data_IF_151429972924
#
_entry.id   IF_151429972924
#
_cell.length_a   1.000
_cell.length_b   1.000
_cell.length_c   1.000
_cell.angle_alpha   90.00
_cell.angle_beta   90.00
_cell.angle_gamma   90.00
#
_symmetry.space_group_name_H-M   'P 1'
#
loop_
_entity.id
_entity.type
_entity.pdbx_description
1 polymer ?
#
# COMPACT_ATOMS: atom_id res chain seq x y z
N UNK A 1 -27.51 20.33 -2.08
CA UNK A 1 -26.24 19.59 -1.24
C UNK A 1 -25.79 20.63 -0.91
N UNK A 2 -24.18 21.42 -1.49
CA UNK A 2 -23.88 22.48 -0.94
C UNK A 2 -24.78 23.27 -0.71
N UNK A 3 -25.97 23.72 -1.53
CA UNK A 3 -27.17 25.10 -1.45
C UNK A 3 -27.30 25.41 0.25
N UNK A 4 -27.34 23.80 1.15
CA UNK A 4 -27.91 23.06 2.00
C UNK A 4 -26.53 23.33 3.21
N UNK A 5 -25.40 22.97 2.72
CA UNK A 5 -24.53 23.56 3.48
C UNK A 5 -22.63 23.59 2.46
N UNK A 6 -22.22 24.28 2.10
CA UNK A 6 -21.29 24.68 1.24
C UNK A 6 -20.09 23.85 1.93
N UNK A 7 -19.85 23.70 2.90
CA UNK A 7 -18.32 23.00 3.64
C UNK A 7 -18.41 21.79 3.30
N UNK A 8 -19.35 21.17 2.79
CA UNK A 8 -19.68 19.55 3.13
C UNK A 8 -18.43 19.26 1.62
N UNK A 9 -17.82 18.15 1.75
CA UNK A 9 -16.71 17.30 0.66
C UNK A 9 -17.62 16.61 -0.18
N UNK A 10 -18.22 16.54 -1.67
CA UNK A 10 -18.42 15.53 -2.22
C UNK A 10 -17.67 14.71 -3.14
N UNK A 11 -18.20 13.04 -2.85
CA UNK A 11 -17.14 12.19 -3.84
C UNK A 11 -18.38 11.85 -4.32
N UNK A 12 -17.78 11.51 -5.76
CA UNK A 12 -18.47 10.74 -6.99
C UNK A 12 -17.74 9.54 -7.21
N UNK A 13 -18.86 8.67 -7.29
CA UNK A 13 -18.56 7.24 -7.76
C UNK A 13 -17.62 7.24 -8.79
N UNK A 14 -16.09 6.60 -8.74
CA UNK A 14 -15.33 6.46 -10.04
C UNK A 14 -15.15 5.52 -10.86
N UNK A 15 -14.76 4.51 -11.66
CA UNK A 15 -14.83 3.52 -12.66
C UNK A 15 -14.23 2.46 -11.86
N UNK A 16 -14.34 1.25 -12.19
CA UNK A 16 -13.55 0.34 -11.14
C UNK A 16 -12.58 -0.35 -12.68
N UNK A 17 -11.85 -1.12 -12.65
CA UNK A 17 -11.01 -1.21 -13.40
C UNK A 17 -11.37 -1.10 -15.04
N UNK A 18 -12.66 -2.09 -15.16
CA UNK A 18 -13.29 -2.53 -16.33
C UNK A 18 -13.64 -1.76 -17.15
N UNK A 19 -14.13 -0.27 -16.21
CA UNK A 19 -14.23 0.83 -16.74
C UNK A 19 -14.20 2.24 -16.82
N UNK A 20 -12.95 2.38 -15.98
CA UNK A 20 -12.69 3.24 -15.56
C UNK A 20 -12.12 4.22 -16.16
N UNK A 21 -11.69 4.38 -17.81
CA UNK A 21 -11.78 5.69 -18.30
C UNK A 21 -12.92 6.32 -18.94
N UNK A 22 -14.09 5.33 -19.11
CA UNK A 22 -15.31 5.98 -19.85
C UNK A 22 -16.00 6.44 -18.56
N UNK A 23 -16.13 5.71 -17.82
CA UNK A 23 -16.63 6.23 -16.38
C UNK A 23 -16.50 7.35 -16.02
N UNK A 24 -14.96 7.54 -15.85
CA UNK A 24 -14.37 8.69 -15.13
C UNK A 24 -14.76 9.80 -16.21
N UNK A 25 -14.28 9.65 -17.23
CA UNK A 25 -14.12 10.97 -18.49
C UNK A 25 -16.02 11.78 -17.86
N UNK A 26 -16.45 10.80 -17.86
CA UNK A 26 -18.56 10.92 -17.94
C UNK A 26 -18.70 11.78 -17.04
N UNK A 27 -18.40 11.08 -15.84
CA UNK A 27 -18.59 11.76 -14.47
C UNK A 27 -18.01 12.97 -14.46
N UNK A 28 -16.64 13.21 -15.02
CA UNK A 28 -15.87 14.42 -14.84
C UNK A 28 -16.61 15.20 -15.75
N UNK A 29 -16.64 14.77 -16.79
CA UNK A 29 -17.31 16.00 -17.54
C UNK A 29 -18.59 16.48 -17.49
N UNK A 30 -19.71 15.89 -16.47
CA UNK A 30 -20.94 16.28 -16.43
C UNK A 30 -20.91 16.88 -14.92
N UNK A 31 -20.34 16.40 -13.88
CA UNK A 31 -20.54 16.45 -12.68
C UNK A 31 -19.05 17.08 -12.06
N UNK A 32 -18.02 17.07 -12.27
CA UNK A 32 -16.52 17.39 -12.15
C UNK A 32 -16.28 18.72 -11.52
N UNK A 33 -17.04 19.87 -11.62
CA UNK A 33 -17.12 21.35 -11.42
C UNK A 33 -17.84 21.37 -10.11
N UNK A 34 -18.84 20.43 -9.91
CA UNK A 34 -19.11 20.34 -8.32
C UNK A 34 -18.73 19.90 -7.58
N UNK A 35 -17.54 18.43 -7.79
CA UNK A 35 -17.13 16.91 -7.10
C UNK A 35 -15.83 17.97 -5.98
N UNK A 36 -15.44 17.26 -4.70
CA UNK A 36 -14.00 17.60 -4.29
C UNK A 36 -13.40 16.24 -4.97
N UNK A 37 -14.00 15.14 -4.88
CA UNK A 37 -13.26 13.76 -4.93
C UNK A 37 -14.26 12.71 -5.81
N UNK A 38 -13.53 12.14 -6.62
CA UNK A 38 -13.71 11.06 -7.03
C UNK A 38 -13.65 9.67 -6.46
N UNK A 39 -13.96 8.45 -6.72
CA UNK A 39 -13.66 7.42 -5.81
C UNK A 39 -13.86 5.99 -6.54
N UNK A 40 -12.44 5.45 -7.31
CA UNK A 40 -12.40 4.38 -7.53
C UNK A 40 -12.27 3.48 -6.87
N UNK A 41 -12.55 2.16 -6.83
CA UNK A 41 -12.85 0.75 -6.29
C UNK A 41 -11.38 0.19 -6.87
N UNK A 42 -10.70 -0.23 -5.91
CA UNK A 42 -9.89 -2.06 -6.61
C UNK A 42 -9.51 -2.40 -5.57
N UNK A 43 -10.54 -3.86 -5.37
CA UNK A 43 -9.70 -5.14 -5.08
C UNK A 43 -9.13 -5.62 -5.88
N UNK A 44 -7.90 -6.45 -5.57
CA UNK A 44 -7.40 -7.71 -6.60
C UNK A 44 -6.66 -8.68 -5.00
N UNK A 45 -6.22 -9.56 -5.39
CA UNK A 45 -4.77 -10.40 -4.89
C UNK A 45 -5.22 -11.68 -5.58
N UNK A 46 -4.59 -12.65 -5.25
CA UNK A 46 -4.29 -14.01 -5.17
C UNK A 46 -4.34 -14.95 -4.13
N UNK A 47 -5.49 -16.02 -4.33
CA UNK A 47 -5.77 -17.01 -3.21
C UNK A 47 -4.21 -17.94 -3.37
N UNK A 48 -4.03 -18.12 -2.20
CA UNK A 48 -2.41 -19.21 -2.27
C UNK A 48 -2.67 -20.35 -1.16
N UNK A 49 -2.49 -21.33 -0.89
CA UNK A 49 -1.73 -22.33 -1.91
C UNK A 49 -2.66 -22.78 -2.76
N UNK A 50 -3.31 -22.86 -3.72
CA UNK A 50 -4.04 -23.69 -4.86
C UNK A 50 -3.01 -24.34 -5.87
N UNK A 51 -3.54 -24.89 -7.00
CA UNK A 51 -2.78 -26.31 -7.46
C UNK A 51 -1.78 -25.74 -8.61
N UNK A 52 -1.02 -24.58 -7.99
CA UNK A 52 0.63 -24.32 -8.63
C UNK A 52 1.41 -23.67 -7.40
N UNK A 53 2.21 -23.77 -8.48
CA UNK A 53 3.71 -23.17 -7.72
C UNK A 53 3.60 -22.12 -6.47
N UNK A 54 3.79 -22.32 -5.27
CA UNK A 54 3.75 -21.30 -4.35
C UNK A 54 4.99 -20.30 -4.44
N UNK A 55 5.38 -19.75 -5.71
CA UNK A 55 6.20 -18.74 -5.73
C UNK A 55 5.02 -18.17 -6.65
N UNK A 56 4.98 -18.74 -7.96
CA UNK A 56 4.35 -18.21 -8.86
C UNK A 56 3.01 -17.08 -7.99
N UNK A 57 2.26 -17.94 -7.71
CA UNK A 57 1.15 -17.54 -6.62
C UNK A 57 1.40 -16.28 -5.75
N UNK A 58 2.55 -16.23 -5.15
CA UNK A 58 3.30 -15.24 -4.64
C UNK A 58 3.80 -14.27 -5.22
N UNK A 59 4.53 -13.83 -6.64
CA UNK A 59 5.27 -12.46 -7.62
C UNK A 59 3.45 -12.19 -8.28
N UNK A 60 2.72 -13.32 -8.69
CA UNK A 60 1.04 -12.59 -9.00
C UNK A 60 0.27 -11.76 -7.91
N UNK A 61 0.70 -11.90 -6.54
CA UNK A 61 -0.10 -11.69 -5.46
C UNK A 61 1.08 -10.43 -5.20
N UNK A 62 2.10 -10.05 -4.73
CA UNK A 62 2.70 -8.76 -4.73
C UNK A 62 2.51 -8.19 -5.77
N UNK A 63 2.54 -8.45 -6.81
CA UNK A 63 2.31 -7.81 -7.97
C UNK A 63 0.79 -7.18 -8.62
N UNK A 64 -0.17 -7.34 -7.54
CA UNK A 64 -1.25 -7.04 -7.33
C UNK A 64 -1.15 -5.36 -6.72
N UNK A 65 -0.30 -4.87 -6.31
CA UNK A 65 -0.10 -3.27 -5.90
C UNK A 65 0.30 -2.76 -6.43
N UNK A 66 0.43 -2.88 -7.69
CA UNK A 66 1.06 -2.00 -9.18
C UNK A 66 -0.31 -1.98 -9.70
N UNK A 67 -1.26 -2.86 -10.08
CA UNK A 67 -2.87 -2.69 -10.33
C UNK A 67 -3.79 -1.56 -9.56
N UNK A 68 -3.52 -1.92 -8.55
CA UNK A 68 -3.83 -1.03 -7.34
C UNK A 68 -3.25 0.60 -7.52
N UNK A 69 -2.38 0.77 -7.72
CA UNK A 69 -1.71 1.60 -7.88
C UNK A 69 -1.46 2.57 -9.02
N UNK A 70 -2.26 1.70 -9.98
CA UNK A 70 -2.68 2.47 -11.60
C UNK A 70 -3.66 2.72 -11.57
N UNK A 71 -4.89 2.06 -11.18
CA UNK A 71 -6.20 2.99 -10.95
C UNK A 71 -5.92 4.14 -10.65
N UNK A 72 -5.48 3.99 -9.07
CA UNK A 72 -5.45 5.42 -8.47
C UNK A 72 -4.50 6.49 -9.68
N UNK A 73 -3.59 5.87 -9.98
CA UNK A 73 -2.65 6.94 -10.99
C UNK A 73 -3.27 7.67 -12.01
N UNK A 74 -4.15 6.26 -13.16
CA UNK A 74 -4.80 7.07 -14.03
C UNK A 74 -6.24 7.59 -14.00
N UNK A 75 -6.96 7.57 -12.69
CA UNK A 75 -8.09 8.56 -12.34
C UNK A 75 -7.34 9.76 -11.34
N UNK A 76 -6.13 9.89 -11.31
CA UNK A 76 -5.38 11.29 -11.11
C UNK A 76 -4.87 12.12 -12.36
N UNK A 77 -4.78 11.15 -13.42
CA UNK A 77 -4.62 11.57 -14.48
C UNK A 77 -5.65 12.28 -15.09
N UNK A 78 -6.88 11.88 -15.26
CA UNK A 78 -8.35 12.04 -15.50
C UNK A 78 -8.78 13.75 -14.74
N UNK A 79 -8.28 13.64 -13.39
CA UNK A 79 -8.02 14.97 -12.89
C UNK A 79 -7.54 16.08 -13.32
N UNK A 80 -6.68 15.73 -13.97
CA UNK A 80 -5.25 16.11 -14.37
C UNK A 80 -6.04 17.24 -15.94
N UNK A 81 -6.40 15.96 -16.64
CA UNK A 81 -7.19 16.72 -17.86
C UNK A 81 -8.44 17.19 -18.00
N UNK A 82 -9.43 16.63 -17.52
CA UNK A 82 -10.74 16.70 -17.15
C UNK A 82 -10.81 18.30 -16.67
N UNK A 83 -10.12 18.42 -15.34
CA UNK A 83 -10.31 19.76 -14.21
C UNK A 83 -8.96 20.19 -13.97
N UNK A 84 -8.47 20.67 -15.06
CA UNK A 84 -6.93 21.26 -14.87
C UNK A 84 -7.00 22.57 -14.04
N UNK A 85 -7.84 23.02 -13.67
CA UNK A 85 -8.47 24.62 -13.16
C UNK A 85 -8.67 24.09 -12.09
N UNK A 86 -8.96 23.26 -11.25
CA UNK A 86 -8.92 22.45 -10.37
C UNK A 86 -7.73 21.82 -9.69
N UNK A 87 -7.27 22.32 -9.09
CA UNK A 87 -5.94 21.62 -8.59
C UNK A 87 -5.93 20.75 -7.09
N UNK A 88 -7.02 21.24 -6.61
CA UNK A 88 -7.83 20.97 -5.27
C UNK A 88 -8.89 19.81 -5.28
N UNK A 89 -9.19 19.31 -6.12
CA UNK A 89 -9.94 18.10 -7.03
C UNK A 89 -8.93 17.19 -6.68
N UNK A 90 -8.84 15.69 -6.05
CA UNK A 90 -8.34 14.81 -5.94
C UNK A 90 -9.48 13.12 -6.00
N UNK A 91 -8.33 12.72 -5.77
CA UNK A 91 -8.69 11.06 -5.70
C UNK A 91 -9.29 10.54 -4.20
N UNK A 92 -10.15 9.82 -3.79
CA UNK A 92 -10.32 9.50 -2.60
C UNK A 92 -10.22 7.69 -2.90
N UNK A 93 -9.30 7.45 -3.09
CA UNK A 93 -9.16 5.54 -2.81
C UNK A 93 -10.02 5.33 -1.98
N UNK A 94 -10.84 5.15 -1.55
CA UNK A 94 -12.02 5.01 -0.43
C UNK A 94 -12.50 3.64 -0.09
N UNK A 95 -12.32 2.57 -1.44
CA UNK A 95 -12.55 1.44 -1.26
C UNK A 95 -11.42 0.46 -2.09
N UNK A 96 -10.07 0.25 -1.26
CA UNK A 96 -9.23 -0.90 -1.78
C UNK A 96 -8.79 -1.72 -0.83
N UNK A 97 -8.20 -2.78 -1.27
CA UNK A 97 -7.42 -3.81 -0.69
C UNK A 97 -7.52 -5.01 -0.88
N UNK A 98 -7.22 -6.15 -0.32
CA UNK A 98 -6.76 -7.72 -1.00
C UNK A 98 -8.49 -8.57 -0.72
N UNK A 99 -8.99 -9.17 -1.63
CA UNK A 99 -10.04 -9.34 -1.42
C UNK A 99 -10.03 -10.60 -2.21
N UNK A 100 -9.83 -11.45 -1.97
CA UNK A 100 -9.88 -13.20 -2.65
C UNK A 100 -10.91 -13.93 -2.60
N UNK A 101 -11.94 -14.08 -3.54
CA UNK A 101 -12.96 -14.68 -3.03
C UNK A 101 -13.10 -16.02 -1.83
N UNK A 102 -13.42 -16.28 -0.56
CA UNK A 102 -13.20 -17.27 0.23
C UNK A 102 -14.52 -17.92 0.24
N UNK A 103 -14.28 -19.39 0.70
CA UNK A 103 -15.56 -19.92 1.20
C UNK A 103 -16.31 -19.87 2.15
N UNK A 104 -15.63 -18.56 2.77
CA UNK A 104 -16.64 -18.15 4.52
C UNK A 104 -16.57 -17.09 3.83
N UNK A 105 -17.54 -16.18 2.73
CA UNK A 105 -17.62 -15.06 2.30
C UNK A 105 -17.09 -13.78 2.42
N UNK A 106 -17.19 -12.73 3.13
CA UNK A 106 -16.40 -11.81 3.36
C UNK A 106 -15.09 -12.01 4.69
N UNK A 107 -15.21 -13.03 5.16
CA UNK A 107 -14.22 -12.95 6.29
C UNK A 107 -13.32 -13.81 5.59
N UNK A 108 -12.38 -12.77 5.43
CA UNK A 108 -10.57 -12.91 4.83
C UNK A 108 -9.48 -12.51 5.77
N UNK A 109 -8.68 -13.14 6.48
CA UNK A 109 -7.38 -13.21 6.95
C UNK A 109 -6.52 -12.56 6.06
N UNK A 110 -5.40 -12.23 6.53
CA UNK A 110 -4.42 -11.60 6.16
C UNK A 110 -3.17 -12.47 6.05
N UNK A 111 -2.20 -12.66 5.20
CA UNK A 111 -0.86 -13.60 4.99
C UNK A 111 0.21 -12.20 4.92
N UNK A 112 1.49 -12.61 5.39
CA UNK A 112 2.73 -11.90 5.05
C UNK A 112 2.52 -11.24 3.61
N UNK A 113 2.58 -12.08 2.73
CA UNK A 113 2.41 -11.48 0.98
C UNK A 113 1.21 -10.29 0.94
N UNK A 114 0.10 -10.30 1.60
CA UNK A 114 -0.81 -9.78 1.36
C UNK A 114 -0.23 -8.47 2.20
N UNK A 115 -0.11 -8.36 3.41
CA UNK A 115 0.77 -7.45 3.92
C UNK A 115 1.69 -6.73 3.09
N UNK A 116 2.55 -7.30 2.05
CA UNK A 116 3.62 -6.53 1.36
C UNK A 116 3.18 -5.77 0.19
N UNK A 117 1.97 -6.41 -0.19
CA UNK A 117 0.76 -5.83 -1.43
C UNK A 117 0.92 -4.28 -0.98
N UNK A 118 -0.14 -4.41 0.78
CA UNK A 118 -0.95 -2.99 1.03
C UNK A 118 0.60 -2.01 1.26
N UNK A 119 1.34 -2.58 2.15
CA UNK A 119 2.55 -1.78 2.10
C UNK A 119 2.54 -1.15 0.90
N UNK A 120 3.63 -1.53 -0.27
CA UNK A 120 3.61 -1.10 -1.24
C UNK A 120 2.62 -0.27 -1.99
N UNK A 121 1.50 -0.61 -2.24
CA UNK A 121 0.26 0.70 -1.98
C UNK A 121 0.47 1.68 -1.15
N UNK A 122 0.97 1.88 -0.15
CA UNK A 122 0.76 2.88 0.77
C UNK A 122 2.11 3.39 0.61
N UNK A 123 3.43 2.73 0.18
CA UNK A 123 4.41 3.54 -0.56
C UNK A 123 3.87 4.74 -1.84
N UNK A 124 2.60 3.73 -2.32
CA UNK A 124 2.70 4.52 -4.22
C UNK A 124 1.83 5.15 -3.59
N UNK A 125 0.64 5.27 -3.16
CA UNK A 125 -0.08 6.25 -2.35
C UNK A 125 0.93 7.89 -1.83
N UNK A 126 1.91 7.62 -0.65
CA UNK A 126 2.67 8.51 -0.83
C UNK A 126 3.44 9.62 -2.02
N UNK A 127 3.35 8.97 -2.99
CA UNK A 127 3.75 9.15 -4.44
C UNK A 127 3.11 9.76 -5.16
N UNK A 128 2.14 9.47 -4.81
CA UNK A 128 0.67 10.39 -5.66
C UNK A 128 -0.28 11.19 -4.73
N UNK A 129 0.19 11.83 -3.11
CA UNK A 129 -0.49 12.48 -2.38
C UNK A 129 -0.87 13.76 -2.81
N UNK A 130 -0.43 14.14 -4.32
CA UNK A 130 -0.53 15.24 -4.51
C UNK A 130 -1.97 15.55 -5.18
N UNK A 131 -2.10 14.63 -5.75
CA UNK A 131 -3.84 13.98 -6.10
C UNK A 131 -4.59 12.95 -5.17
N UNK A 132 -4.19 12.34 -4.65
CA UNK A 132 -4.46 10.97 -4.27
C UNK A 132 -4.80 11.89 -2.20
N UNK A 133 -5.79 11.86 -1.80
CA UNK A 133 -5.33 12.88 -0.67
C UNK A 133 -6.65 12.25 0.15
N UNK A 134 -7.09 11.12 -0.28
CA UNK A 134 -7.77 9.89 0.95
C UNK A 134 -7.66 8.27 0.52
N UNK A 135 -7.44 7.70 1.31
CA UNK A 135 -7.48 6.21 0.93
C UNK A 135 -7.79 5.36 2.11
N UNK A 136 -8.83 4.84 1.97
CA UNK A 136 -9.72 3.85 3.16
C UNK A 136 -9.57 2.30 2.77
N UNK A 137 -8.78 1.67 3.48
CA UNK A 137 -8.57 0.37 3.47
C UNK A 137 -10.21 -0.74 3.77
N UNK A 138 -10.28 -1.44 2.40
CA UNK A 138 -11.44 -2.04 2.84
C UNK A 138 -11.64 -3.48 3.13
N UNK A 139 -11.45 -3.75 4.99
CA UNK A 139 -12.35 -2.94 5.58
C UNK A 139 -11.42 -3.07 6.92
N UNK A 140 -11.66 -2.11 7.69
CA UNK A 140 -10.85 -2.21 9.75
C UNK A 140 -11.53 -3.30 10.04
N UNK A 141 -12.69 -4.19 10.28
CA UNK A 141 -13.03 -5.79 11.11
C UNK A 141 -13.52 -6.18 10.60
N UNK A 142 -13.56 -7.76 10.61
CA UNK A 142 -13.69 -8.80 10.29
C UNK A 142 -13.74 -9.02 8.79
N UNK A 143 -15.06 -8.10 7.83
CA UNK A 143 -14.72 -8.30 6.57
C UNK A 143 -13.60 -7.83 6.40
N UNK A 144 -13.11 -8.88 5.09
CA UNK A 144 -11.92 -8.07 4.79
C UNK A 144 -10.96 -7.47 5.71
N UNK A 145 -10.93 -7.77 6.95
CA UNK A 145 -10.46 -6.92 8.11
C UNK A 145 -9.04 -6.57 8.36
N UNK A 146 -8.82 -5.00 8.83
CA UNK A 146 -7.36 -5.38 8.96
C UNK A 146 -6.86 -6.12 11.06
N UNK A 147 -8.68 -6.32 11.51
CA UNK A 147 -8.42 -6.95 13.05
C UNK A 147 -9.46 -7.70 12.17
N UNK A 148 -8.97 -9.01 12.55
CA UNK A 148 -10.05 -10.26 13.33
C UNK A 148 -10.71 -10.41 14.71
N UNK A 149 -12.00 -10.41 14.64
CA UNK A 149 -12.37 -10.00 16.13
C UNK A 149 -13.55 -11.54 16.11
N UNK A 150 -14.10 -12.13 17.34
CA UNK A 150 -14.98 -13.22 17.95
C UNK A 150 -15.25 -12.90 19.05
N UNK A 151 -16.26 -13.48 19.45
CA UNK A 151 -16.88 -13.31 20.80
C UNK A 151 -15.87 -13.04 21.91
N UNK A 152 -14.27 -13.50 21.95
CA UNK A 152 -13.87 -14.04 23.25
C UNK A 152 -12.33 -12.59 22.71
N UNK A 153 -11.82 -12.20 21.74
CA UNK A 153 -10.92 -11.62 21.65
C UNK A 153 -10.65 -11.61 19.74
N UNK A 154 -9.89 -9.90 19.80
CA UNK A 154 -9.86 -9.31 19.17
C UNK A 154 -8.16 -9.63 18.34
N UNK A 155 -7.29 -9.63 17.48
CA UNK A 155 -6.38 -10.12 16.80
C UNK A 155 -5.87 -8.93 15.60
N UNK A 156 -4.62 -8.22 15.68
CA UNK A 156 -4.15 -8.26 14.31
C UNK A 156 -4.02 -9.02 13.25
N UNK A 157 -4.13 -8.50 11.87
CA UNK A 157 -3.92 -8.98 10.75
C UNK A 157 -2.24 -8.63 10.24
N UNK A 158 -1.51 -9.21 9.58
CA UNK A 158 -0.33 -8.69 8.86
C UNK A 158 -0.53 -7.34 8.37
N UNK A 159 -1.22 -6.96 7.70
CA UNK A 159 -1.86 -5.79 6.89
C UNK A 159 -2.14 -4.65 8.06
N UNK A 160 -2.63 -4.87 9.40
CA UNK A 160 -2.65 -3.92 10.17
C UNK A 160 -1.26 -4.08 10.89
N UNK A 161 -0.39 -4.79 11.02
CA UNK A 161 0.89 -4.08 11.24
C UNK A 161 1.39 -3.38 10.33
N UNK A 162 1.24 -3.16 8.98
CA UNK A 162 1.40 -2.51 7.77
C UNK A 162 1.37 -1.03 8.42
N UNK A 163 -0.33 -0.71 8.35
CA UNK A 163 -0.81 0.32 8.53
C UNK A 163 -0.22 1.02 9.99
N UNK A 164 0.02 0.15 11.00
CA UNK A 164 0.33 0.54 12.59
C UNK A 164 2.03 0.93 12.12
N UNK A 165 2.76 0.66 11.22
CA UNK A 165 4.14 1.06 10.95
C UNK A 165 4.05 2.75 9.96
N UNK A 166 2.97 2.69 9.17
CA UNK A 166 2.92 4.01 8.44
C UNK A 166 2.68 5.09 9.02
N UNK A 167 1.13 4.61 9.73
CA UNK A 167 0.64 5.84 10.55
C UNK A 167 1.36 6.24 11.68
N UNK A 168 2.34 5.45 12.22
CA UNK A 168 2.93 5.83 13.67
C UNK A 168 4.48 6.26 13.16
N UNK A 169 5.02 5.56 11.92
CA UNK A 169 6.21 6.56 12.24
C UNK A 169 6.56 7.71 10.80
N UNK A 170 5.81 7.05 9.83
CA UNK A 170 5.78 8.60 8.68
C UNK A 170 5.72 9.99 9.15
N UNK A 171 5.88 10.65 8.53
CA UNK A 171 6.04 12.26 8.69
C UNK A 171 4.89 12.49 7.86
N UNK A 172 4.47 14.39 7.93
CA UNK A 172 3.41 14.58 7.09
C UNK A 172 3.58 15.23 5.17
N UNK A 173 4.81 15.25 5.37
CA UNK A 173 5.61 15.52 4.26
C UNK A 173 6.25 14.40 3.13
N UNK A 174 5.54 14.24 2.29
CA UNK A 174 6.18 12.85 1.29
C UNK A 174 7.58 13.35 0.68
N UNK A 175 8.77 12.70 0.52
CA UNK A 175 10.31 13.08 0.19
C UNK A 175 9.99 12.88 -1.30
N UNK A 176 10.45 13.06 -2.17
CA UNK A 176 11.05 12.28 -3.03
C UNK A 176 11.87 11.42 -3.02
N UNK A 177 11.84 10.41 -3.19
CA UNK A 177 12.62 9.05 -3.12
C UNK A 177 12.56 7.95 -4.32
N UNK A 178 13.16 7.37 -5.23
CA UNK A 178 14.12 6.13 -6.32
C UNK A 178 14.36 5.51 -5.27
N UNK A 179 14.31 4.16 -6.23
CA UNK A 179 15.24 2.80 -6.09
C UNK A 179 15.89 2.59 -7.50
N UNK A 180 17.05 1.82 -7.57
CA UNK A 180 17.62 0.95 -8.18
C UNK A 180 17.68 -0.09 -8.21
N UNK A 181 16.65 -0.97 -8.97
CA UNK A 181 16.86 -2.70 -8.11
C UNK A 181 16.72 -3.47 -9.47
N UNK A 182 16.92 -4.78 -9.24
CA UNK A 182 16.49 -6.04 -10.31
C UNK A 182 15.08 -6.11 -10.06
N UNK A 183 14.54 -6.80 -10.98
CA UNK A 183 13.01 -6.87 -11.35
C UNK A 183 12.25 -8.23 -11.32
N UNK A 184 11.52 -8.54 -11.06
CA UNK A 184 10.79 -10.22 -11.40
C UNK A 184 9.50 -9.74 -12.79
N UNK A 185 8.89 -11.02 -13.10
CA UNK A 185 7.93 -11.36 -14.17
C UNK A 185 6.86 -11.96 -13.08
N UNK A 186 5.41 -11.19 -13.37
CA UNK A 186 4.77 -12.05 -12.31
C UNK A 186 3.48 -12.33 -13.24
N UNK A 187 3.60 -14.14 -12.81
CA UNK A 187 2.71 -14.52 -13.83
C UNK A 187 1.34 -14.31 -13.79
N UNK A 188 0.59 -14.50 -14.69
CA UNK A 188 -0.80 -14.64 -15.00
C UNK A 188 -1.18 -15.71 -13.74
N UNK A 189 -2.43 -15.12 -13.19
CA UNK A 189 -3.37 -16.01 -11.60
C UNK A 189 -4.51 -16.64 -12.61
N UNK A 190 -5.05 -17.53 -11.63
CA UNK A 190 -6.43 -17.93 -12.41
C UNK A 190 -7.31 -16.90 -11.92
N UNK A 191 -9.00 -17.58 -12.05
CA UNK A 191 -10.03 -16.48 -11.44
C UNK A 191 -10.02 -16.38 -10.20
N UNK A 192 -9.14 -14.97 -9.97
CA UNK A 192 -9.64 -13.87 -8.65
C UNK A 192 -10.31 -12.93 -8.60
N UNK A 193 -11.78 -13.04 -7.63
CA UNK A 193 -12.83 -12.15 -7.77
C UNK A 193 -12.96 -11.93 -9.60
N UNK A 194 -13.85 -13.08 -10.12
CA UNK A 194 -14.82 -12.69 -10.86
C UNK A 194 -13.94 -12.52 -12.22
N UNK A 195 -12.38 -12.41 -12.25
CA UNK A 195 -11.67 -11.95 -13.22
C UNK A 195 -10.11 -12.93 -13.31
N UNK A 196 -9.72 -13.38 -14.82
CA UNK A 196 -8.43 -13.41 -14.86
C UNK A 196 -7.67 -12.22 -14.90
N UNK A 197 -6.13 -12.36 -13.95
CA UNK A 197 -5.40 -11.48 -13.57
C UNK A 197 -4.27 -12.02 -14.48
N UNK A 198 -4.25 -11.18 -15.66
CA UNK A 198 -3.04 -11.03 -16.30
C UNK A 198 -1.67 -11.11 -15.82
N UNK A 199 -0.56 -11.34 -16.86
CA UNK A 199 1.15 -10.78 -16.13
C UNK A 199 1.20 -9.78 -16.21
N UNK A 200 2.33 -9.67 -15.43
CA UNK A 200 2.99 -7.93 -15.06
C UNK A 200 4.23 -8.57 -15.50
N UNK A 201 5.05 -7.80 -16.24
CA UNK A 201 6.94 -7.80 -16.53
C UNK A 201 7.45 -6.97 -15.27
N UNK A 202 8.65 -6.93 -15.52
CA UNK A 202 9.86 -5.69 -14.52
C UNK A 202 8.89 -5.30 -13.63
N UNK A 203 8.68 -6.03 -12.93
CA UNK A 203 8.01 -5.52 -11.64
C UNK A 203 8.86 -5.01 -10.56
N UNK A 204 9.46 -4.12 -10.12
CA UNK A 204 10.60 -4.02 -9.15
C UNK A 204 10.89 -5.03 -7.99
N UNK A 205 11.71 -5.82 -7.35
CA UNK A 205 11.58 -6.29 -6.13
C UNK A 205 11.83 -5.55 -4.93
N UNK A 206 12.90 -3.93 -5.20
CA UNK A 206 12.42 -2.99 -4.16
C UNK A 206 11.27 -2.06 -4.41
N UNK A 207 10.24 -1.94 -3.63
CA UNK A 207 9.19 -0.71 -3.28
C UNK A 207 9.39 0.15 -2.64
N UNK A 208 10.21 1.73 -2.76
CA UNK A 208 10.22 2.86 -1.71
C UNK A 208 9.61 3.84 -1.53
N UNK A 209 9.32 4.57 -0.23
CA UNK A 209 9.20 5.83 0.11
C UNK A 209 9.72 6.64 0.98
N UNK A 210 9.72 7.74 0.80
CA UNK A 210 10.20 8.52 1.64
C UNK A 210 9.07 9.44 2.44
N UNK A 211 9.37 10.21 3.64
CA UNK A 211 8.32 11.06 4.37
C UNK A 211 8.95 12.08 5.06
N UNK A 212 8.94 13.19 5.76
CA UNK A 212 9.57 13.56 6.54
C UNK A 212 8.25 14.33 7.61
N UNK A 213 8.65 14.82 8.78
CA UNK A 213 7.92 16.01 9.77
C UNK A 213 7.96 17.06 8.75
N UNK A 214 6.85 17.86 8.97
CA UNK A 214 6.85 19.21 9.15
C UNK A 214 7.94 20.05 9.65
N UNK A 215 8.07 19.59 11.01
CA UNK A 215 8.49 20.33 12.29
C UNK A 215 10.52 19.60 11.74
N UNK A 216 10.72 18.79 10.86
CA UNK A 216 12.14 18.30 10.93
C UNK A 216 12.89 17.81 11.75
N UNK A 217 12.10 17.17 12.61
CA UNK A 217 12.75 16.11 13.56
C UNK A 217 12.51 14.85 13.78
N UNK A 218 12.08 14.22 12.27
CA UNK A 218 11.59 12.80 11.91
C UNK A 218 11.91 12.91 10.75
N UNK A 219 12.50 11.98 9.95
CA UNK A 219 12.44 11.10 8.75
C UNK A 219 12.37 9.89 8.65
N UNK A 220 11.73 9.18 7.77
CA UNK A 220 11.14 8.05 7.35
C UNK A 220 11.46 7.45 5.79
N UNK A 221 12.10 6.05 5.69
CA UNK A 221 12.41 5.45 4.34
C UNK A 221 11.58 4.53 4.49
N UNK A 222 10.09 3.94 3.97
CA UNK A 222 9.90 2.93 3.75
C UNK A 222 10.38 2.17 2.59
N UNK A 223 10.66 0.88 3.15
CA UNK A 223 11.35 -0.23 1.56
C UNK A 223 10.19 -1.37 1.81
N UNK A 224 9.55 -2.00 0.84
CA UNK A 224 9.20 -3.52 0.69
C UNK A 224 10.29 -4.39 0.11
N UNK A 225 10.81 -5.20 0.49
CA UNK A 225 11.72 -5.94 0.04
C UNK A 225 10.49 -7.10 -0.36
N UNK A 226 10.05 -7.29 -2.15
CA UNK A 226 9.44 -8.77 -2.90
C UNK A 226 10.22 -9.68 -3.00
N UNK A 227 11.14 -9.81 -2.44
CA UNK A 227 12.27 -11.10 -3.29
C UNK A 227 11.63 -12.14 -2.24
N UNK A 228 11.06 -13.37 -2.16
CA UNK A 228 10.65 -14.26 -1.49
C UNK A 228 11.94 -14.91 -0.57
N UNK A 229 12.96 -14.97 -0.76
CA UNK A 229 13.64 -15.48 -0.08
C UNK A 229 15.40 -14.82 0.43
N UNK A 230 15.19 -13.60 -0.58
CA UNK A 230 17.04 -12.86 -0.37
C UNK A 230 16.92 -11.95 0.38
N UNK A 231 17.77 -11.56 1.14
CA UNK A 231 18.02 -10.30 1.68
C UNK A 231 18.47 -9.20 0.54
N UNK A 232 18.48 -8.17 0.33
CA UNK A 232 18.71 -7.28 -0.95
C UNK A 232 19.36 -6.15 0.09
N UNK A 233 20.97 -6.01 -0.26
CA UNK A 233 21.72 -4.71 -0.01
C UNK A 233 21.19 -3.90 -0.45
N UNK A 234 21.21 -2.83 0.03
CA UNK A 234 20.98 -1.30 -0.75
C UNK A 234 21.91 -0.10 0.02
N UNK A 235 22.53 0.55 -0.71
CA UNK A 235 23.46 1.81 -0.67
C UNK A 235 22.22 3.09 -0.71
N UNK A 236 22.47 3.62 0.37
CA UNK A 236 21.45 4.78 0.95
C UNK A 236 22.11 6.06 0.43
N UNK A 237 21.72 6.68 -0.27
CA UNK A 237 22.26 8.18 -1.24
C UNK A 237 20.98 9.29 -0.04
N UNK A 238 21.37 9.87 0.81
CA UNK A 238 20.58 10.60 1.73
C UNK A 238 20.82 11.82 1.31
N UNK A 239 20.30 12.57 0.95
CA UNK A 239 20.36 14.48 0.56
C UNK A 239 19.44 15.32 1.84
N UNK A 240 19.99 16.45 2.86
CA UNK A 240 19.12 16.94 3.43
C UNK A 240 18.73 16.40 4.61
N UNK A 241 19.59 15.70 5.37
CA UNK A 241 19.17 14.88 6.34
C UNK A 241 20.31 15.87 7.67
N UNK A 242 20.01 16.08 9.04
CA UNK A 242 20.55 16.65 9.71
C UNK A 242 21.96 15.81 10.65
N UNK A 243 22.67 16.53 10.41
CA UNK A 243 23.75 15.82 11.47
C UNK A 243 23.11 15.24 12.75
N UNK A 244 23.69 14.19 13.73
CA UNK A 244 23.48 13.89 15.00
C UNK A 244 21.97 13.34 15.07
N UNK A 245 21.42 12.46 14.36
CA UNK A 245 20.05 11.81 14.19
C UNK A 245 20.66 10.53 14.76
N UNK A 246 19.40 10.06 15.78
CA UNK A 246 19.55 8.67 16.21
C UNK A 246 18.89 7.93 14.79
N UNK A 247 19.18 6.94 14.81
CA UNK A 247 18.43 5.75 13.90
C UNK A 247 18.16 4.27 14.45
N UNK A 248 16.47 4.23 13.48
CA UNK A 248 16.33 2.68 14.11
C UNK A 248 15.57 2.20 12.10
N UNK A 249 16.05 1.01 12.62
CA UNK A 249 15.22 0.11 11.80
C UNK A 249 13.90 -0.53 12.15
N UNK A 250 12.48 -0.38 11.52
CA UNK A 250 11.59 -1.26 11.96
C UNK A 250 11.29 -2.13 10.94
N UNK A 251 11.28 -3.62 11.22
CA UNK A 251 11.13 -4.77 10.47
C UNK A 251 9.95 -5.38 10.81
N UNK A 252 9.00 -5.28 9.62
CA UNK A 252 7.83 -6.38 9.90
C UNK A 252 8.10 -7.28 9.09
N UNK A 253 8.30 -8.76 9.62
CA UNK A 253 8.79 -9.79 8.64
C UNK A 253 7.90 -10.79 9.91
N UNK A 254 7.90 -12.53 9.34
CA UNK A 254 7.44 -13.23 9.51
C UNK A 254 7.99 -14.77 9.27
N UNK A 255 7.88 -16.13 9.44
CA UNK A 255 8.39 -17.21 8.83
C UNK A 255 8.63 -17.62 7.61
N UNK A 256 7.15 -17.06 7.04
CA UNK A 256 7.05 -17.55 5.54
C UNK A 256 6.09 -16.68 4.83
N UNK A 257 5.99 -16.55 3.28
CA UNK A 257 5.52 -14.92 2.70
C UNK A 257 4.21 -15.56 2.77
N UNK A 258 3.40 -16.98 3.39
CA UNK A 258 2.14 -17.47 3.80
C UNK A 258 2.02 -17.35 5.28
N UNK A 259 2.80 -16.77 6.27
CA UNK A 259 3.06 -16.86 7.48
C UNK A 259 1.06 -15.78 7.80
N UNK A 260 0.14 -16.13 8.50
CA UNK A 260 -0.79 -15.54 9.21
C UNK A 260 -0.83 -15.32 10.62
N UNK A 261 -1.13 -14.09 11.40
CA UNK A 261 -1.47 -14.44 12.55
C UNK A 261 -3.32 -14.77 12.52
N UNK A 262 -3.31 -14.96 13.91
CA UNK A 262 -4.30 -16.22 14.23
C UNK A 262 -4.72 -15.83 15.84
N UNK A 263 -6.17 -16.58 16.08
CA UNK A 263 -6.12 -16.34 17.53
C UNK A 263 -5.21 -16.70 18.49
N UNK A 264 -4.39 -17.96 17.88
CA UNK A 264 -4.05 -18.61 18.77
C UNK A 264 -2.39 -18.34 18.73
N UNK A 265 -2.13 -17.84 17.42
CA UNK A 265 -0.77 -17.06 17.72
C UNK A 265 -0.82 -15.60 16.67
N UNK A 266 -0.75 -14.78 17.60
CA UNK A 266 -1.22 -13.60 16.76
C UNK A 266 -0.32 -12.65 17.08
N UNK A 267 1.11 -13.23 17.14
CA UNK A 267 2.60 -12.70 16.74
C UNK A 267 3.55 -13.41 15.76
N UNK A 268 2.90 -14.09 14.92
CA UNK A 268 3.71 -14.99 13.77
C UNK A 268 4.37 -13.99 12.79
N UNK A 269 3.38 -13.03 12.26
CA UNK A 269 4.10 -12.15 11.76
C UNK A 269 3.65 -10.64 12.66
N UNK A 270 5.25 -10.03 12.68
CA UNK A 270 5.35 -9.00 13.87
C UNK A 270 6.41 -8.30 13.46
N UNK A 271 6.22 -6.60 14.07
CA UNK A 271 7.73 -5.64 14.31
C UNK A 271 8.52 -5.90 15.00
N UNK A 272 9.73 -6.34 14.11
CA UNK A 272 11.21 -6.25 15.00
C UNK A 272 11.61 -4.80 15.02
N UNK A 273 12.51 -4.48 16.31
CA UNK A 273 13.18 -3.23 15.84
C UNK A 273 14.47 -3.34 16.12
N UNK A 274 15.24 -2.37 15.87
CA UNK A 274 16.77 -2.18 15.83
C UNK A 274 17.08 -0.90 15.70
N UNK A 275 18.21 -0.44 16.71
CA UNK A 275 18.86 0.59 16.68
C UNK A 275 20.12 0.21 15.30
N UNK A 276 20.30 1.21 14.89
CA UNK A 276 20.86 1.59 13.58
C UNK A 276 21.73 2.96 13.51
N UNK A 277 23.03 2.26 13.83
CA UNK A 277 24.01 3.84 13.67
C UNK A 277 23.53 4.83 12.82
N UNK A 278 24.16 6.16 12.99
CA UNK A 278 23.81 7.09 12.48
C UNK A 278 24.94 7.64 11.02
N UNK A 279 24.90 8.24 10.17
CA UNK A 279 24.19 8.30 8.90
C UNK A 279 24.72 6.90 8.23
N UNK A 280 23.40 6.37 7.85
CA UNK A 280 24.21 4.80 7.61
C UNK A 280 24.35 5.00 6.06
N UNK A 281 25.21 4.60 5.81
CA UNK A 281 25.40 3.89 4.05
C UNK A 281 24.97 3.25 3.38
N UNK A 282 24.42 1.99 4.22
CA UNK A 282 23.87 0.98 3.28
C UNK A 282 23.07 0.06 4.77
N UNK A 283 21.96 -0.61 3.67
CA UNK A 283 21.13 -1.40 4.84
C UNK A 283 20.61 -2.99 4.24
N UNK A 284 20.71 -3.86 4.24
CA UNK A 284 20.03 -5.00 4.49
C UNK A 284 18.77 -5.15 4.58
N UNK A 285 17.99 -5.52 3.07
CA UNK A 285 16.36 -4.88 3.34
C UNK A 285 16.08 -6.57 3.46
N UNK A 286 15.80 -7.42 4.88
CA UNK A 286 15.20 -8.84 4.97
C UNK A 286 14.67 -9.29 3.40
N UNK A 287 14.44 -10.77 3.30
CA UNK A 287 13.67 -10.96 2.25
C UNK A 287 11.91 -11.00 2.69
N UNK A 288 10.96 -10.53 2.07
CA UNK A 288 10.20 -10.72 2.08
C UNK A 288 9.23 -9.44 2.98
N UNK A 289 9.85 -8.53 3.27
CA UNK A 289 9.89 -7.82 4.60
C UNK A 289 9.15 -6.36 3.54
N UNK A 290 8.40 -5.94 4.87
CA UNK A 290 8.63 -4.41 5.00
C UNK A 290 9.64 -3.80 6.15
N UNK A 291 10.60 -2.84 5.81
CA UNK A 291 11.36 -1.66 6.94
C UNK A 291 11.44 -0.76 6.83
N UNK A 292 11.14 -0.32 7.95
CA UNK A 292 10.83 1.69 8.26
C UNK A 292 12.37 1.65 8.51
N UNK A 293 13.26 2.49 7.87
CA UNK A 293 14.29 3.28 8.59
C UNK A 293 14.34 4.40 9.18
N UNK A 294 14.15 4.88 10.33
CA UNK A 294 13.46 5.89 10.99
C UNK A 294 14.51 6.84 11.35
N UNK A 295 14.69 8.10 10.93
CA UNK A 295 16.12 9.31 11.99
C UNK A 295 14.91 10.05 12.84
N UNK A 296 15.42 10.40 13.97
CA UNK A 296 14.86 11.30 14.99
C UNK A 296 15.90 12.20 15.66
N UNK A 297 15.57 12.79 16.51
CA UNK A 297 16.36 13.93 17.20
C UNK A 297 15.78 13.11 18.71
N UNK A 298 16.80 13.25 19.63
CA UNK A 298 16.76 13.27 20.76
C UNK A 298 16.18 13.75 21.90
#
# INVERSE_FOLDING_TARGET
MREVDPEIKLVAVGGHPGNLEEWNETMLRIAGRHLDYIAPHHYDGVLTPGRGRKEDAYYANVACSERILRTAATTARHLDEFLEDRPEAGVALDEWGIWTQTNVGLHQNYNLSDCLVAAAVLNGLQKLCRRVTMACWAQLVNVIGLIQANERAAWPTPVYHAFRLYGTLCGDLAVKSSVNCGAFDAPAAGDVLWRRIGPLEDVPLLNVSATRDSEGGRFAIAVVNRHIREDIGCELRLSGLPSGLRAKAYTLNGPDVFAFNTFQEPGAVSIAEKEIGGPYKSYAFPAHSVTLLMWYRS
#
